data_IF_797606936577
#
_entry.id   IF_797606936577
#
_cell.length_a   1.000
_cell.length_b   1.000
_cell.length_c   1.000
_cell.angle_alpha   90.00
_cell.angle_beta   90.00
_cell.angle_gamma   90.00
#
_symmetry.space_group_name_H-M   'P 1'
#
loop_
_entity.id
_entity.type
_entity.pdbx_description
1 polymer ?
#
# COMPACT_ATOMS: atom_id res chain seq x y z
N UNK A 1 -5.53 20.64 2.12
CA UNK A 1 -4.85 19.95 3.32
C UNK A 1 -3.56 19.86 3.91
N UNK A 2 -2.21 19.74 2.78
CA UNK A 2 -0.80 20.07 3.19
C UNK A 2 -0.75 20.83 3.46
N UNK A 3 -1.23 22.32 3.37
CA UNK A 3 -1.12 23.85 3.91
C UNK A 3 -2.25 23.85 4.61
N UNK A 4 -3.18 23.98 4.46
CA UNK A 4 -4.19 24.44 5.15
C UNK A 4 -4.31 23.88 6.57
N UNK A 5 -4.25 22.79 7.06
CA UNK A 5 -3.85 22.11 7.44
C UNK A 5 -3.07 22.11 8.69
N UNK A 6 -2.09 22.84 8.68
CA UNK A 6 -0.56 23.04 9.27
C UNK A 6 -1.07 23.63 10.83
N UNK A 7 -1.96 24.26 11.19
CA UNK A 7 -2.42 25.20 11.99
C UNK A 7 -2.89 24.23 12.77
N UNK A 8 -4.21 23.70 12.56
CA UNK A 8 -4.60 22.68 13.29
C UNK A 8 -4.18 21.29 13.68
N UNK A 9 -3.27 20.71 13.29
CA UNK A 9 -2.52 19.64 13.09
C UNK A 9 -0.96 20.06 13.88
N UNK A 10 -0.47 21.15 13.52
CA UNK A 10 0.91 21.03 14.25
C UNK A 10 0.91 22.43 15.38
N UNK A 11 0.11 23.32 14.87
CA UNK A 11 -0.10 24.43 15.91
C UNK A 11 0.14 25.66 15.34
N UNK A 12 0.82 25.37 14.61
CA UNK A 12 1.53 26.37 13.31
C UNK A 12 1.27 26.30 12.09
N UNK A 13 1.39 27.55 10.96
CA UNK A 13 0.58 28.05 9.80
C UNK A 13 2.44 28.34 9.10
N UNK A 14 3.27 28.44 9.59
CA UNK A 14 4.89 28.65 8.76
C UNK A 14 5.76 27.82 8.79
N UNK A 15 5.11 26.54 8.84
CA UNK A 15 6.01 25.25 8.43
C UNK A 15 5.80 24.73 6.93
N UNK A 16 7.24 24.25 6.73
CA UNK A 16 7.12 23.71 5.76
C UNK A 16 6.88 22.28 5.57
N UNK A 17 5.38 21.97 4.37
CA UNK A 17 4.85 20.92 4.49
C UNK A 17 5.68 19.92 4.08
N UNK A 18 5.41 18.96 4.99
CA UNK A 18 6.69 17.70 4.63
C UNK A 18 5.99 15.72 4.63
N UNK A 19 4.82 16.26 5.39
CA UNK A 19 3.67 15.51 5.50
C UNK A 19 2.73 14.62 4.83
N UNK A 20 2.79 15.43 4.03
CA UNK A 20 1.38 15.00 3.03
C UNK A 20 1.76 14.42 1.36
N UNK A 21 1.87 13.18 0.76
CA UNK A 21 2.45 13.41 -0.01
C UNK A 21 1.85 13.96 -2.03
N UNK A 22 1.45 15.20 -1.62
CA UNK A 22 0.63 15.90 -2.77
C UNK A 22 1.93 16.52 -3.30
N UNK A 23 1.45 16.39 -4.58
CA UNK A 23 2.69 17.48 -5.56
C UNK A 23 2.70 18.94 -5.19
N UNK A 24 4.02 19.72 -5.25
CA UNK A 24 4.01 21.18 -4.69
C UNK A 24 3.56 21.67 -6.79
N UNK A 25 3.63 20.82 -7.41
CA UNK A 25 3.43 21.34 -8.92
C UNK A 25 2.12 21.52 -9.24
N UNK A 26 1.83 21.82 -10.29
CA UNK A 26 0.47 22.16 -11.04
C UNK A 26 0.02 21.33 -11.75
N UNK A 27 -1.70 20.70 -12.03
CA UNK A 27 -1.57 19.33 -12.11
C UNK A 27 -1.42 19.69 -13.87
N UNK A 28 -0.91 19.01 -14.76
CA UNK A 28 -0.80 19.39 -16.63
C UNK A 28 -1.93 19.51 -16.90
N UNK A 29 -1.80 20.43 -18.08
CA UNK A 29 -2.82 21.24 -19.23
C UNK A 29 -3.96 19.88 -19.73
N UNK A 30 -3.14 19.33 -19.84
CA UNK A 30 -3.97 18.07 -20.50
C UNK A 30 -4.90 17.41 -20.16
N UNK A 31 -4.73 17.11 -18.66
CA UNK A 31 -5.51 16.51 -17.64
C UNK A 31 -6.75 17.65 -17.12
N UNK A 32 -6.53 19.00 -16.81
CA UNK A 32 -7.59 19.47 -16.52
C UNK A 32 -8.43 20.07 -17.38
N UNK A 33 -7.67 19.87 -18.96
CA UNK A 33 -8.45 20.06 -19.93
C UNK A 33 -9.34 19.23 -20.58
N UNK A 34 -9.00 18.01 -19.97
CA UNK A 34 -10.05 16.51 -20.06
C UNK A 34 -10.79 16.50 -19.19
N UNK A 35 -10.92 16.89 -17.73
CA UNK A 35 -11.58 17.35 -17.00
C UNK A 35 -12.74 18.32 -17.30
N UNK A 36 -12.38 19.20 -17.82
CA UNK A 36 -12.55 20.82 -18.15
C UNK A 36 -14.35 20.00 -19.64
N UNK A 37 -13.32 18.98 -20.38
CA UNK A 37 -14.46 18.69 -21.34
C UNK A 37 -15.20 17.76 -20.50
N UNK A 38 -15.15 17.02 -20.02
CA UNK A 38 -15.98 16.03 -18.91
C UNK A 38 -16.82 16.41 -18.71
N UNK A 39 -16.69 18.13 -17.94
CA UNK A 39 -17.63 18.70 -17.38
C UNK A 39 -18.90 19.56 -17.93
N UNK A 40 -18.62 19.71 -19.27
CA UNK A 40 -19.79 20.12 -20.39
C UNK A 40 -20.95 19.44 -20.65
N UNK A 41 -20.56 17.89 -20.32
CA UNK A 41 -22.20 16.85 -19.97
C UNK A 41 -22.20 17.27 -18.18
N UNK A 42 -22.94 18.13 -18.16
CA UNK A 42 -23.36 18.30 -16.64
C UNK A 42 -24.36 17.38 -15.99
N UNK A 43 -24.83 16.13 -16.42
CA UNK A 43 -25.32 15.01 -15.95
C UNK A 43 -24.26 13.99 -15.73
N UNK A 44 -24.38 13.89 -14.23
CA UNK A 44 -23.43 12.38 -13.68
C UNK A 44 -24.46 11.41 -13.21
N UNK A 45 -24.06 10.46 -13.92
CA UNK A 45 -24.36 9.18 -13.54
C UNK A 45 -23.47 7.66 -13.06
N UNK A 46 -24.59 6.91 -13.04
CA UNK A 46 -23.53 5.95 -12.92
C UNK A 46 -22.58 5.93 -14.32
N UNK A 47 -21.02 5.10 -14.14
CA UNK A 47 -20.33 5.40 -15.40
C UNK A 47 -20.08 3.95 -15.85
N UNK A 48 -20.78 3.06 -16.98
CA UNK A 48 -19.98 2.10 -17.48
C UNK A 48 -18.74 2.22 -17.64
N UNK A 49 -18.08 1.31 -17.20
CA UNK A 49 -16.59 0.47 -17.84
C UNK A 49 -16.39 0.21 -18.37
N UNK A 50 -15.43 1.13 -19.52
CA UNK A 50 -15.14 0.71 -20.89
C UNK A 50 -14.43 -0.32 -20.96
N UNK A 51 -14.46 -0.81 -21.88
CA UNK A 51 -15.07 -2.34 -22.71
C UNK A 51 -12.94 -2.81 -22.61
N UNK A 52 -12.00 -1.56 -23.05
CA UNK A 52 -11.15 -1.57 -23.17
C UNK A 52 -10.00 -1.20 -21.89
N UNK A 53 -11.04 -0.97 -20.98
CA UNK A 53 -10.35 -0.73 -19.28
C UNK A 53 -9.10 -1.88 -19.07
N UNK A 54 -9.71 -3.08 -18.83
CA UNK A 54 -8.85 -3.94 -17.77
C UNK A 54 -7.77 -4.39 -19.25
N UNK A 55 -8.26 -4.46 -20.63
CA UNK A 55 -7.19 -4.79 -21.44
C UNK A 55 -5.81 -3.56 -21.59
N UNK A 56 -6.36 -2.44 -21.23
CA UNK A 56 -5.23 -1.30 -20.57
C UNK A 56 -4.84 -1.16 -20.20
N UNK A 57 -5.04 -2.16 -18.72
CA UNK A 57 -4.64 -2.11 -17.36
C UNK A 57 -3.38 -3.25 -17.62
N UNK A 58 -3.75 -4.44 -17.83
CA UNK A 58 -3.00 -5.66 -18.56
C UNK A 58 -1.76 -5.25 -19.40
N UNK A 59 -1.92 -4.38 -20.07
CA UNK A 59 -0.72 -3.81 -21.43
C UNK A 59 0.19 -3.04 -20.38
N UNK A 60 -0.55 -2.35 -19.92
CA UNK A 60 0.66 -1.29 -19.00
C UNK A 60 1.32 -2.24 -18.22
N UNK A 61 0.83 -3.01 -17.33
CA UNK A 61 1.52 -3.97 -16.66
C UNK A 61 2.43 -4.87 -17.13
N UNK A 62 2.29 -5.16 -18.13
CA UNK A 62 2.98 -6.37 -19.13
C UNK A 62 4.45 -5.38 -19.55
N UNK A 63 4.02 -3.80 -20.21
CA UNK A 63 4.80 -3.08 -20.74
C UNK A 63 5.90 -2.62 -19.62
N UNK A 64 5.47 -2.26 -18.33
CA UNK A 64 6.34 -1.98 -17.45
C UNK A 64 7.09 -2.54 -16.57
N UNK A 65 6.74 -4.34 -16.45
CA UNK A 65 6.84 -5.09 -15.53
C UNK A 65 7.14 -6.64 -16.20
N UNK A 66 6.57 -6.57 -17.09
CA UNK A 66 7.25 -7.55 -17.94
C UNK A 66 6.50 -8.90 -17.25
N UNK A 67 4.71 -8.34 -16.35
CA UNK A 67 4.06 -9.26 -15.67
C UNK A 67 3.08 -9.82 -16.63
N UNK A 68 2.90 -11.40 -17.45
CA UNK A 68 1.88 -11.40 -17.40
C UNK A 68 0.39 -11.68 -16.98
N UNK A 69 -0.69 -11.12 -16.67
CA UNK A 69 -1.88 -10.76 -15.48
C UNK A 69 -3.18 -11.23 -16.68
N UNK A 70 -3.97 -12.34 -16.51
CA UNK A 70 -5.38 -12.42 -16.96
C UNK A 70 -6.09 -10.81 -16.85
N UNK A 71 -7.14 -10.65 -17.23
CA UNK A 71 -8.22 -9.55 -17.05
C UNK A 71 -9.01 -10.15 -15.96
N UNK A 72 -9.45 -11.36 -16.04
CA UNK A 72 -10.33 -12.23 -15.14
C UNK A 72 -9.39 -12.19 -13.54
N UNK A 73 -8.36 -12.21 -13.39
CA UNK A 73 -7.47 -11.76 -11.92
C UNK A 73 -7.65 -10.51 -11.38
N UNK A 74 -7.70 -9.55 -12.13
CA UNK A 74 -7.81 -8.05 -11.99
C UNK A 74 -9.37 -7.59 -11.36
N UNK A 75 -9.16 -6.84 -10.14
CA UNK A 75 -10.75 -6.60 -9.69
C UNK A 75 -10.39 -4.78 -9.11
N UNK A 76 -10.88 -4.03 -9.40
CA UNK A 76 -11.10 -2.42 -9.26
C UNK A 76 -10.93 -2.48 -7.84
N UNK A 77 -10.35 -1.74 -6.99
CA UNK A 77 -10.65 -1.16 -5.13
C UNK A 77 -10.44 -0.15 -5.27
N UNK A 78 -11.25 1.04 -4.71
CA UNK A 78 -11.09 2.59 -4.62
C UNK A 78 -10.02 2.24 -3.18
N UNK A 79 -8.81 2.33 -3.52
CA UNK A 79 -7.50 2.61 -2.76
C UNK A 79 -6.96 1.83 -2.12
N UNK A 80 -5.75 1.64 -1.57
CA UNK A 80 -4.96 0.14 -1.26
C UNK A 80 -6.03 0.20 0.29
N UNK A 81 -5.73 1.12 1.09
CA UNK A 81 -6.27 1.24 2.35
C UNK A 81 -7.52 0.31 2.49
N UNK A 82 -8.57 0.69 1.80
CA UNK A 82 -9.51 -0.17 1.68
C UNK A 82 -9.43 -1.59 1.37
N UNK A 83 -8.84 -1.89 0.14
CA UNK A 83 -8.27 -2.80 -0.06
C UNK A 83 -7.40 -4.04 0.82
N UNK A 84 -6.79 -3.54 1.95
CA UNK A 84 -6.42 -4.22 2.80
C UNK A 84 -7.20 -4.94 3.42
N UNK A 85 -8.14 -3.66 4.18
CA UNK A 85 -9.38 -4.32 4.92
C UNK A 85 -10.41 -5.12 3.99
N UNK A 86 -10.92 -5.11 2.65
CA UNK A 86 -11.48 -5.92 2.50
C UNK A 86 -10.59 -7.81 2.20
N UNK A 87 -9.10 -7.36 2.17
CA UNK A 87 -8.14 -8.68 1.75
C UNK A 87 -8.72 -9.20 3.53
N UNK A 88 -8.20 -8.59 4.43
CA UNK A 88 -8.29 -8.92 6.08
C UNK A 88 -9.57 -9.47 6.25
N UNK A 89 -10.60 -9.58 5.46
CA UNK A 89 -11.97 -9.60 5.76
C UNK A 89 -12.25 -10.98 5.14
N UNK A 90 -11.71 -11.18 3.93
CA UNK A 90 -11.51 -12.11 2.97
C UNK A 90 -10.92 -13.51 3.21
N UNK A 91 -9.38 -12.61 3.72
CA UNK A 91 -9.15 -14.23 4.07
C UNK A 91 -8.32 -14.81 5.35
N UNK A 92 -8.40 -13.86 6.35
CA UNK A 92 -8.44 -14.33 7.51
C UNK A 92 -10.09 -14.60 8.56
N UNK A 93 -9.29 -15.50 9.49
CA UNK A 93 -10.36 -15.52 10.16
C UNK A 93 -10.45 -14.59 11.02
N UNK A 94 -11.15 -14.68 12.71
CA UNK A 94 -11.41 -13.72 13.55
C UNK A 94 -10.04 -13.52 14.68
N UNK A 95 -9.47 -14.47 14.80
CA UNK A 95 -8.19 -15.07 15.42
C UNK A 95 -6.88 -14.87 15.04
N UNK A 96 -6.82 -14.73 13.73
CA UNK A 96 -5.74 -14.68 12.79
C UNK A 96 -5.24 -13.12 13.43
N UNK A 97 -3.81 -13.36 12.79
CA UNK A 97 -2.35 -12.37 12.92
C UNK A 97 -2.38 -11.81 11.73
N UNK A 98 -1.94 -10.45 11.94
CA UNK A 98 -1.33 -9.02 10.46
C UNK A 98 -0.01 -9.03 10.96
N UNK A 99 0.76 -9.52 10.13
CA UNK A 99 2.54 -9.06 10.54
C UNK A 99 2.94 -7.95 9.99
N UNK A 100 3.49 -6.72 10.59
CA UNK A 100 3.84 -5.20 9.65
C UNK A 100 5.60 -4.92 10.01
N UNK A 101 6.19 -4.48 9.27
CA UNK A 101 7.21 -4.35 9.85
C UNK A 101 7.95 -2.54 9.76
N UNK A 102 7.46 -2.42 10.76
CA UNK A 102 7.72 -0.50 11.15
C UNK A 102 9.49 -0.22 11.28
N UNK A 103 9.60 0.97 11.27
CA UNK A 103 8.55 2.20 10.58
C UNK A 103 8.02 1.87 9.43
N UNK A 104 6.63 2.09 8.86
CA UNK A 104 5.58 1.54 8.14
C UNK A 104 4.71 2.92 8.16
N UNK A 105 4.03 2.84 6.34
CA UNK A 105 2.92 3.45 6.35
C UNK A 105 1.50 3.24 7.52
N UNK A 106 1.47 3.94 8.35
CA UNK A 106 0.13 4.09 9.87
C UNK A 106 -0.73 3.07 9.35
N UNK A 107 -1.85 3.35 8.72
CA UNK A 107 -3.07 2.31 7.93
C UNK A 107 -2.50 1.01 8.24
N UNK A 108 -1.42 0.14 7.58
CA UNK A 108 -0.96 -0.79 7.98
C UNK A 108 -1.20 -1.61 9.54
N UNK A 109 -0.82 -0.61 10.20
CA UNK A 109 -1.24 -1.44 11.28
C UNK A 109 -2.76 -0.64 11.83
N UNK A 110 -3.47 0.28 11.44
CA UNK A 110 -4.90 0.91 12.29
C UNK A 110 -5.97 0.24 11.48
N UNK A 111 -5.73 -0.52 10.07
CA UNK A 111 -6.78 -1.23 8.97
C UNK A 111 -7.14 -2.45 9.84
N UNK A 112 -5.99 -3.27 10.32
CA UNK A 112 -6.21 -4.44 10.89
C UNK A 112 -6.69 -4.63 12.34
N UNK A 113 -6.12 -3.65 12.73
CA UNK A 113 -6.96 -3.22 14.44
C UNK A 113 -8.11 -2.91 13.95
N UNK A 114 -8.50 -2.06 13.67
CA UNK A 114 -10.04 -1.93 12.86
C UNK A 114 -10.95 -2.65 12.20
N UNK A 115 -10.32 -3.69 12.15
CA UNK A 115 -10.95 -4.84 11.65
C UNK A 115 -11.08 -6.34 12.64
N UNK A 116 -10.62 -5.74 13.92
CA UNK A 116 -10.35 -6.81 14.76
C UNK A 116 -9.17 -7.87 14.87
N UNK A 117 -8.25 -7.78 14.17
CA UNK A 117 -6.84 -8.51 13.91
C UNK A 117 -6.51 -8.06 14.42
N UNK A 118 -5.67 -8.92 15.57
CA UNK A 118 -4.11 -8.25 16.33
C UNK A 118 -2.80 -8.09 15.39
N UNK A 119 -2.38 -7.44 15.54
CA UNK A 119 -1.09 -6.87 14.89
C UNK A 119 0.00 -7.73 15.52
N UNK A 120 0.82 -8.19 14.64
CA UNK A 120 2.41 -8.19 15.01
C UNK A 120 3.71 -7.41 14.94
N UNK A 121 4.43 -7.35 15.45
CA UNK A 121 5.16 -6.06 14.93
C UNK A 121 6.63 -6.98 14.69
N UNK A 122 7.34 -6.33 13.38
CA UNK A 122 8.85 -7.06 13.11
C UNK A 122 9.45 -5.92 12.54
N UNK A 123 9.70 -5.03 13.71
CA UNK A 123 10.83 -3.66 13.44
C UNK A 123 11.90 -3.44 12.44
N UNK A 124 11.48 -2.79 11.59
CA UNK A 124 13.03 -2.85 10.59
C UNK A 124 14.11 -2.67 11.80
N UNK A 125 15.46 -3.27 11.69
CA UNK A 125 16.64 -3.19 11.57
C UNK A 125 17.35 -1.81 11.13
N UNK A 126 17.49 -0.78 11.82
CA UNK A 126 18.34 0.36 11.46
C UNK A 126 19.49 0.15 11.10
N UNK A 127 20.86 -0.06 10.02
CA UNK A 127 21.93 0.07 9.60
C UNK A 127 22.76 1.38 10.24
N UNK A 128 23.98 1.37 10.49
CA UNK A 128 25.07 2.18 10.67
C UNK A 128 25.05 3.19 9.60
N UNK A 129 24.42 2.93 8.33
CA UNK A 129 24.67 4.26 7.40
C UNK A 129 23.10 4.94 7.30
N UNK A 130 22.45 4.34 7.92
CA UNK A 130 21.23 4.95 8.59
C UNK A 130 19.68 4.76 7.86
N UNK A 131 20.50 3.45 6.60
CA UNK A 131 19.10 2.54 6.21
C UNK A 131 18.34 1.42 6.93
N UNK A 132 17.46 1.23 6.68
CA UNK A 132 16.90 0.28 7.14
C UNK A 132 17.24 -0.93 6.64
N UNK A 133 16.83 -2.02 7.34
CA UNK A 133 16.85 -3.59 7.02
C UNK A 133 15.77 -4.28 7.35
N UNK A 134 15.41 -5.39 6.69
CA UNK A 134 14.57 -6.75 6.72
C UNK A 134 15.37 -7.46 8.43
N UNK A 135 14.43 -7.43 9.23
CA UNK A 135 15.02 -8.22 10.22
C UNK A 135 14.37 -9.66 10.53
N UNK A 136 14.67 -10.50 9.65
CA UNK A 136 14.45 -11.63 9.45
C UNK A 136 14.37 -12.89 10.25
N UNK A 137 15.32 -12.89 11.33
CA UNK A 137 15.72 -13.35 12.45
C UNK A 137 14.79 -13.37 13.50
N UNK A 138 14.36 -11.94 13.56
CA UNK A 138 13.18 -11.33 14.62
C UNK A 138 11.87 -11.95 13.88
N UNK A 139 12.07 -11.83 12.92
CA UNK A 139 10.29 -11.89 12.18
C UNK A 139 10.25 -13.44 12.52
N UNK A 140 11.33 -14.60 12.40
CA UNK A 140 11.18 -16.05 12.86
C UNK A 140 10.70 -16.22 14.70
N UNK A 141 10.91 -14.97 14.99
CA UNK A 141 10.59 -14.92 16.59
C UNK A 141 9.34 -14.71 17.24
N UNK A 142 8.72 -13.95 16.73
CA UNK A 142 7.47 -12.92 16.89
C UNK A 142 6.05 -14.02 15.99
N UNK A 143 6.52 -14.70 14.96
CA UNK A 143 6.32 -15.10 14.02
C UNK A 143 5.02 -16.66 15.33
N UNK A 144 3.72 -16.36 15.57
CA UNK A 144 3.15 -17.67 15.85
C UNK A 144 2.39 -18.22 14.94
N UNK A 145 1.56 -19.76 15.37
CA UNK A 145 0.94 -20.04 14.37
C UNK A 145 -0.40 -19.53 14.11
N UNK A 146 -0.79 -18.25 14.28
CA UNK A 146 -2.07 -17.27 14.04
C UNK A 146 -1.32 -16.17 13.26
N UNK A 147 -0.50 -15.94 12.83
CA UNK A 147 0.13 -15.08 11.82
C UNK A 147 -0.34 -15.53 10.75
N UNK A 148 -1.07 -14.94 9.60
CA UNK A 148 -1.47 -15.46 8.50
C UNK A 148 -1.40 -14.31 7.29
N UNK A 149 -1.19 -13.08 7.31
CA UNK A 149 -1.17 -12.62 6.71
C UNK A 149 0.21 -11.35 7.13
N UNK A 150 1.08 -11.09 6.23
CA UNK A 150 2.29 -10.17 5.94
C UNK A 150 1.86 -8.88 4.95
N UNK A 151 1.78 -7.24 5.30
CA UNK A 151 1.19 -6.30 4.67
C UNK A 151 3.07 -6.42 4.41
N UNK A 152 3.39 -6.06 2.94
CA UNK A 152 4.45 -5.97 2.62
C UNK A 152 4.78 -4.19 1.76
N UNK A 153 5.44 -3.67 2.45
CA UNK A 153 5.35 -2.22 1.65
C UNK A 153 6.72 -2.44 0.83
N UNK A 154 6.48 -2.10 -0.67
CA UNK A 154 7.49 -2.10 -1.59
C UNK A 154 7.48 -1.32 -2.82
N UNK A 155 7.82 0.03 -2.76
CA UNK A 155 8.89 0.44 -2.39
C UNK A 155 8.53 1.02 -1.33
N UNK A 156 9.06 0.49 -0.13
CA UNK A 156 8.85 1.00 1.42
C UNK A 156 8.81 2.42 1.87
N UNK A 157 7.37 2.57 2.32
CA UNK A 157 6.90 3.84 3.21
C UNK A 157 7.34 3.92 4.16
N UNK A 158 7.79 4.75 5.09
CA UNK A 158 8.20 5.84 5.24
C UNK A 158 10.33 5.55 4.33
N UNK A 159 10.97 4.43 4.85
CA UNK A 159 11.82 4.38 4.37
C UNK A 159 12.94 4.37 3.28
N UNK A 160 11.79 4.74 1.91
CA UNK A 160 12.03 4.99 0.64
C UNK A 160 13.55 4.09 0.49
N UNK A 161 12.83 2.80 0.79
CA UNK A 161 13.80 1.57 -0.12
C UNK A 161 12.84 0.68 -0.48
N UNK A 162 14.10 0.19 -1.68
CA UNK A 162 13.26 -1.06 -2.91
C UNK A 162 14.14 -1.64 -2.32
N UNK A 163 13.58 -3.11 -1.78
CA UNK A 163 13.73 -4.51 -0.68
C UNK A 163 14.90 -4.59 -2.06
N UNK A 164 15.99 -5.46 -1.92
CA UNK A 164 16.69 -6.33 -3.05
C UNK A 164 15.89 -7.65 -3.00
N UNK A 165 16.42 -8.12 -4.40
CA UNK A 165 15.08 -9.36 -4.83
C UNK A 165 15.42 -10.47 -3.88
N UNK A 166 16.80 -10.47 -3.10
CA UNK A 166 17.41 -11.18 -2.04
C UNK A 166 16.67 -11.59 -0.66
N UNK A 167 16.35 -10.36 -0.37
CA UNK A 167 15.83 -10.30 0.88
C UNK A 167 14.00 -10.14 0.74
N UNK A 168 13.34 -10.83 -0.56
CA UNK A 168 12.23 -10.80 -1.03
C UNK A 168 12.07 -11.98 -1.23
N UNK A 169 13.11 -12.66 -1.62
CA UNK A 169 13.22 -14.33 -1.83
C UNK A 169 13.03 -14.91 -0.59
N UNK A 170 14.12 -14.65 0.20
CA UNK A 170 13.96 -15.27 1.84
C UNK A 170 12.72 -14.85 2.71
N UNK A 171 11.96 -13.29 2.29
CA UNK A 171 10.78 -13.12 2.79
C UNK A 171 9.59 -14.30 2.23
N UNK A 172 9.83 -14.52 1.02
CA UNK A 172 8.39 -15.22 0.37
C UNK A 172 8.79 -16.65 0.74
N UNK A 173 10.17 -17.40 1.12
CA UNK A 173 10.47 -18.86 1.77
C UNK A 173 9.99 -18.58 2.94
N UNK A 174 9.96 -17.66 3.68
CA UNK A 174 9.62 -17.77 5.39
C UNK A 174 8.14 -18.01 5.41
N UNK A 175 7.25 -16.96 4.33
CA UNK A 175 6.04 -16.65 4.36
C UNK A 175 5.30 -17.98 4.02
N UNK A 176 6.00 -18.57 2.60
CA UNK A 176 5.39 -20.06 2.10
C UNK A 176 5.57 -21.28 2.73
N UNK A 177 6.86 -21.17 3.63
CA UNK A 177 6.90 -22.37 5.16
C UNK A 177 5.94 -21.86 5.91
N UNK A 178 5.24 -20.87 6.38
CA UNK A 178 4.42 -20.66 7.52
C UNK A 178 3.06 -20.65 7.19
N UNK A 179 2.76 -20.39 5.51
CA UNK A 179 1.42 -20.44 4.55
C UNK A 179 1.07 -18.90 5.63
N UNK A 180 1.90 -18.19 5.49
CA UNK A 180 1.65 -16.51 5.57
C UNK A 180 1.06 -16.19 4.47
N UNK A 181 0.01 -15.59 4.30
CA UNK A 181 -0.25 -14.52 2.14
C UNK A 181 0.50 -13.46 2.91
N UNK A 182 1.15 -12.76 1.74
CA UNK A 182 1.74 -11.71 1.00
C UNK A 182 1.17 -10.69 0.97
N UNK A 183 0.63 -9.52 1.03
CA UNK A 183 -0.24 -8.52 0.65
C UNK A 183 0.45 -7.26 0.60
#
# INVERSE_FOLDING_TARGET
IKTDALKNVFGKDDLIPLWVADMDFETPPFITEALRQRLEHSVFGYTAQPEDYWPTVQRWIYDHHGWDVECEWMTYIPGIVKGIGMAINALLEKDEKVIIQPPVYHPFRLVPQKNGREVVFNPLRKKNDGLYEMDLENLEKVCDDRCRMLILSNPHNPAGIIWPRETLQKLAEFCHRKGIIVI
#
